data_IF_600707466126
#
_entry.id   IF_600707466126
#
_cell.length_a   1.000
_cell.length_b   1.000
_cell.length_c   1.000
_cell.angle_alpha   90.00
_cell.angle_beta   90.00
_cell.angle_gamma   90.00
#
_symmetry.space_group_name_H-M   'P 1'
#
loop_
_entity.id
_entity.type
_entity.pdbx_description
1 polymer ?
#
# COMPACT_ATOMS: atom_id res chain seq x y z
N UNK A 1 -2.73 -11.20 4.30
CA UNK A 1 -2.41 -11.53 5.85
C UNK A 1 -1.10 -12.05 6.12
N UNK A 2 -0.15 -12.33 5.44
CA UNK A 2 1.25 -12.71 6.43
C UNK A 2 1.43 -11.19 6.41
N UNK A 3 1.85 -10.40 5.86
CA UNK A 3 2.81 -9.26 6.27
C UNK A 3 1.94 -8.70 8.02
N UNK A 4 0.76 -8.88 7.97
CA UNK A 4 0.25 -8.27 9.44
C UNK A 4 0.56 -9.38 10.72
N UNK A 5 0.43 -10.96 10.07
CA UNK A 5 1.03 -11.63 11.20
C UNK A 5 2.68 -11.61 11.39
N UNK A 6 3.14 -11.21 10.51
CA UNK A 6 4.46 -10.56 10.47
C UNK A 6 5.19 -9.54 11.56
N UNK A 7 3.90 -8.56 11.11
CA UNK A 7 4.09 -6.80 11.91
C UNK A 7 3.34 -7.10 13.63
N UNK A 8 2.56 -8.30 13.65
CA UNK A 8 2.49 -8.29 14.84
C UNK A 8 3.39 -9.36 15.67
N UNK A 9 4.18 -10.18 15.00
CA UNK A 9 5.01 -10.82 15.93
C UNK A 9 6.35 -10.10 16.16
N UNK A 10 6.44 -9.09 15.56
CA UNK A 10 7.68 -7.90 15.67
C UNK A 10 7.27 -6.72 16.18
N UNK A 11 6.17 -6.50 17.36
CA UNK A 11 5.47 -5.59 18.22
C UNK A 11 5.42 -4.32 17.17
N UNK A 12 5.25 -4.30 16.07
CA UNK A 12 5.27 -3.44 15.44
C UNK A 12 3.20 -3.91 14.70
N UNK A 13 2.25 -3.41 15.40
CA UNK A 13 0.90 -3.26 14.77
C UNK A 13 0.57 -2.36 14.15
N UNK A 14 1.31 -2.44 12.70
CA UNK A 14 0.89 -1.56 11.63
C UNK A 14 -0.47 -1.90 10.97
N UNK A 15 -1.57 -0.75 11.45
CA UNK A 15 -2.95 -0.86 11.03
C UNK A 15 -3.70 -0.96 9.83
N UNK A 16 -2.70 -0.05 8.97
CA UNK A 16 -2.69 0.06 7.34
C UNK A 16 -1.65 -0.43 6.65
N UNK A 17 -1.46 -1.37 5.84
CA UNK A 17 -0.66 -2.13 4.79
C UNK A 17 -1.03 -1.86 3.56
N UNK A 18 -0.50 -0.68 2.82
CA UNK A 18 -0.59 -0.58 1.27
C UNK A 18 0.36 -1.48 0.37
N UNK A 19 -0.26 -2.56 -0.82
CA UNK A 19 0.66 -3.09 -1.29
C UNK A 19 0.58 -2.93 -3.21
N UNK A 20 1.09 -3.73 -3.89
CA UNK A 20 1.74 -3.57 -5.04
C UNK A 20 1.86 -4.86 -5.82
N UNK A 21 0.93 -4.86 -7.15
CA UNK A 21 1.25 -6.47 -7.25
C UNK A 21 1.47 -5.66 -8.72
N UNK A 22 2.70 -6.05 -9.94
CA UNK A 22 3.09 -5.69 -11.18
C UNK A 22 4.02 -6.73 -11.62
N UNK A 23 3.90 -6.52 -12.74
CA UNK A 23 5.11 -7.39 -13.61
C UNK A 23 6.16 -6.46 -14.79
N UNK A 24 6.32 -5.12 -14.28
CA UNK A 24 6.57 -3.85 -14.83
C UNK A 24 5.99 -3.03 -15.61
N UNK A 25 5.00 -3.93 -16.34
CA UNK A 25 3.86 -2.82 -17.42
C UNK A 25 2.64 -2.84 -16.44
N UNK A 26 2.01 -3.51 -15.72
CA UNK A 26 0.86 -3.07 -15.50
C UNK A 26 0.79 -3.66 -14.14
N UNK A 27 -0.07 -2.24 -13.21
CA UNK A 27 0.70 -2.19 -11.78
C UNK A 27 -0.95 -2.12 -10.86
N UNK A 28 -1.52 -3.20 -10.14
CA UNK A 28 -2.60 -3.10 -9.38
C UNK A 28 -2.17 -2.72 -8.03
N UNK A 29 -2.67 -2.42 -7.44
CA UNK A 29 -2.66 -1.34 -6.08
C UNK A 29 -3.31 -2.05 -5.18
N UNK A 30 -3.33 -2.60 -3.64
CA UNK A 30 -4.45 -2.77 -2.65
C UNK A 30 -3.90 -2.02 -1.55
N UNK A 31 -4.71 -2.03 -0.51
CA UNK A 31 -4.95 -1.94 0.70
C UNK A 31 -5.17 -3.10 1.65
N UNK A 32 -4.49 -3.29 3.07
CA UNK A 32 -4.96 -4.52 3.93
C UNK A 32 -5.26 -3.06 5.04
N UNK A 33 -6.52 -3.03 5.50
CA UNK A 33 -6.95 -2.89 6.36
C UNK A 33 -7.89 -3.36 7.74
N UNK A 34 -7.32 -3.59 8.81
CA UNK A 34 -8.17 -4.70 10.06
C UNK A 34 -7.68 -6.14 9.86
N UNK A 35 -9.02 -6.87 8.21
CA UNK A 35 -8.91 -8.26 7.65
C UNK A 35 -9.61 -8.18 6.43
N UNK A 36 -9.60 -6.71 6.50
CA UNK A 36 -10.24 -6.92 4.81
C UNK A 36 -9.06 -6.16 3.85
N UNK A 37 -9.19 -7.07 2.39
CA UNK A 37 -8.26 -6.45 2.08
C UNK A 37 -9.26 -5.75 0.79
N UNK A 38 -8.67 -4.61 -0.26
CA UNK A 38 -9.42 -3.89 -0.46
C UNK A 38 -8.42 -4.07 -2.15
N UNK A 39 -8.53 -3.71 -2.94
CA UNK A 39 -8.38 -4.08 -4.30
C UNK A 39 -8.34 -2.45 -5.21
N UNK A 40 -7.82 -2.07 -5.77
CA UNK A 40 -7.72 -1.05 -6.83
C UNK A 40 -8.69 -1.82 -7.83
N UNK A 41 -9.72 -1.46 -8.24
CA UNK A 41 -10.48 -2.12 -9.40
C UNK A 41 -9.62 -1.53 -10.39
N UNK A 42 -9.04 -0.55 -10.63
CA UNK A 42 -8.49 -0.42 -11.84
C UNK A 42 -6.76 -0.58 -11.47
N UNK A 43 -6.20 -1.19 -12.92
CA UNK A 43 -5.11 -1.50 -13.20
C UNK A 43 -4.55 -0.79 -14.66
N UNK A 44 -3.19 0.26 -13.40
CA UNK A 44 -2.36 1.17 -14.39
C UNK A 44 -1.17 0.59 -15.15
N UNK A 45 -1.34 1.08 -16.84
CA UNK A 45 0.17 0.55 -17.13
C UNK A 45 1.11 2.06 -16.85
N UNK A 46 2.29 1.26 -17.40
CA UNK A 46 3.81 1.89 -17.05
C UNK A 46 3.63 3.12 -17.81
N UNK A 47 2.60 3.62 -18.98
CA UNK A 47 2.73 4.44 -19.43
C UNK A 47 1.87 5.95 -18.65
N UNK A 48 1.14 5.46 -17.51
CA UNK A 48 0.37 6.32 -17.00
C UNK A 48 1.38 6.47 -15.55
N UNK A 49 2.51 6.59 -16.31
CA UNK A 49 3.57 7.00 -15.01
C UNK A 49 3.07 7.62 -13.44
N UNK A 50 2.60 9.36 -14.15
CA UNK A 50 2.00 9.77 -13.46
C UNK A 50 0.74 9.87 -12.12
N UNK A 51 0.06 8.70 -12.69
CA UNK A 51 -0.89 8.23 -11.76
C UNK A 51 -0.45 7.32 -10.92
N UNK A 52 0.53 6.28 -11.05
CA UNK A 52 1.62 5.22 -10.42
C UNK A 52 2.50 5.79 -9.06
N UNK A 53 3.38 7.13 -9.71
CA UNK A 53 4.03 7.75 -8.71
C UNK A 53 3.37 8.72 -8.09
N UNK A 54 1.63 8.91 -8.13
CA UNK A 54 1.03 9.82 -7.41
C UNK A 54 0.46 8.94 -6.42
N UNK A 55 -0.08 7.44 -7.17
CA UNK A 55 -0.55 6.43 -5.77
C UNK A 55 0.56 5.99 -4.92
N UNK A 56 2.14 6.21 -5.42
CA UNK A 56 2.97 5.69 -4.58
C UNK A 56 3.73 7.01 -3.60
N UNK A 57 3.27 8.15 -4.15
CA UNK A 57 3.56 9.36 -3.31
C UNK A 57 2.40 9.42 -1.74
N UNK A 58 1.10 8.99 -2.50
CA UNK A 58 0.31 9.08 -1.28
C UNK A 58 0.79 8.05 -0.35
N UNK A 59 0.96 7.22 -0.70
CA UNK A 59 1.20 5.85 0.11
C UNK A 59 2.18 6.67 1.23
N UNK A 60 3.50 7.08 0.76
CA UNK A 60 4.50 7.85 1.31
C UNK A 60 3.81 8.65 2.66
N UNK A 61 3.22 9.83 1.73
CA UNK A 61 2.24 11.23 2.64
C UNK A 61 1.49 10.47 3.72
N UNK A 62 0.96 9.21 3.81
CA UNK A 62 0.35 8.75 4.51
C UNK A 62 0.44 8.12 5.80
N UNK A 63 2.22 7.65 5.64
CA UNK A 63 3.24 6.84 6.70
C UNK A 63 3.94 8.41 7.20
N UNK A 64 4.05 9.39 6.46
CA UNK A 64 4.76 10.54 7.04
C UNK A 64 3.81 11.36 7.96
N UNK A 65 2.35 11.58 7.86
CA UNK A 65 1.53 12.39 8.67
C UNK A 65 1.21 11.37 10.13
N UNK A 66 1.17 10.13 9.71
CA UNK A 66 1.38 9.64 11.08
C UNK A 66 2.70 9.02 12.16
N UNK A 67 3.56 9.47 11.51
CA UNK A 67 5.20 9.55 12.77
C UNK A 67 5.15 11.23 13.08
N UNK A 68 4.38 11.67 13.00
CA UNK A 68 4.29 13.35 14.07
C UNK A 68 3.07 12.78 15.58
N UNK A 69 2.63 11.72 15.54
CA UNK A 69 1.64 11.14 16.48
C UNK A 69 1.96 9.88 17.40
N UNK A 70 3.28 9.46 17.31
CA UNK A 70 3.77 8.36 17.88
C UNK A 70 4.86 8.68 18.84
#
# INVERSE_FOLDING_TARGET
MGARIFNQSENQPIETIFGCVTNGEVWQFLKLENETILIDAKKYFLDNLERILGILQAIIDFYSDHSENA
#
